data_IF_526894118220
#
_entry.id   IF_526894118220
#
_cell.length_a   1.000
_cell.length_b   1.000
_cell.length_c   1.000
_cell.angle_alpha   90.00
_cell.angle_beta   90.00
_cell.angle_gamma   90.00
#
_symmetry.space_group_name_H-M   'P 1'
#
loop_
_entity.id
_entity.type
_entity.pdbx_description
1 polymer ?
#
# COMPACT_ATOMS: atom_id res chain seq x y z
N UNK A 1 -5.88 57.01 28.34
CA UNK A 1 -5.23 57.63 29.34
C UNK A 1 -3.78 57.43 29.37
N UNK A 2 -2.91 58.77 28.48
CA UNK A 2 -2.06 59.54 29.21
C UNK A 2 -0.91 58.65 30.07
N UNK A 3 0.03 59.41 30.22
CA UNK A 3 1.01 60.18 29.61
C UNK A 3 2.27 59.92 30.53
N UNK A 4 3.85 59.91 29.89
CA UNK A 4 4.75 60.55 29.88
C UNK A 4 5.83 60.46 31.12
N UNK A 5 7.34 60.17 31.10
CA UNK A 5 7.91 60.99 29.98
C UNK A 5 9.36 60.51 31.04
N UNK A 6 10.23 60.32 29.87
CA UNK A 6 11.60 61.72 29.18
C UNK A 6 12.72 61.01 28.75
N UNK A 7 12.84 61.15 27.23
CA UNK A 7 13.97 61.73 26.55
C UNK A 7 15.03 61.20 26.53
N UNK A 8 15.88 61.44 26.19
CA UNK A 8 16.03 61.99 23.96
C UNK A 8 17.62 61.17 23.17
N UNK A 9 16.57 61.33 21.94
CA UNK A 9 17.52 62.03 20.18
C UNK A 9 19.23 61.38 20.45
N UNK A 10 19.35 60.29 19.18
CA UNK A 10 19.47 60.79 17.58
C UNK A 10 20.48 61.63 17.14
N UNK A 11 21.18 61.15 16.24
CA UNK A 11 21.86 62.02 14.68
C UNK A 11 22.99 60.80 14.64
N UNK A 12 23.14 60.30 13.01
CA UNK A 12 22.73 60.92 11.62
C UNK A 12 23.68 60.01 10.83
N UNK A 13 22.99 60.26 9.59
CA UNK A 13 23.72 59.04 8.06
C UNK A 13 24.45 60.97 7.66
N UNK A 14 25.95 60.45 6.98
CA UNK A 14 25.68 60.27 5.08
C UNK A 14 27.17 60.25 4.64
N UNK A 15 27.31 59.71 3.95
CA UNK A 15 28.27 59.71 2.68
C UNK A 15 29.83 59.74 2.79
N UNK A 16 30.43 59.08 2.32
CA UNK A 16 31.60 59.84 1.52
C UNK A 16 32.74 58.16 1.05
N UNK A 17 32.60 57.49 -0.25
CA UNK A 17 33.30 57.37 -1.32
C UNK A 17 34.55 58.14 -1.78
N UNK A 18 35.95 57.68 -2.21
CA UNK A 18 35.64 57.39 -3.29
C UNK A 18 37.23 56.19 -3.61
N UNK A 19 37.59 55.85 -5.05
CA UNK A 19 38.74 55.49 -5.39
C UNK A 19 40.14 55.56 -5.20
N UNK A 20 41.38 54.07 -5.29
CA UNK A 20 42.13 54.43 -6.16
C UNK A 20 43.49 53.79 -5.94
N UNK A 21 43.86 52.52 -6.50
CA UNK A 21 44.99 52.48 -6.75
C UNK A 21 46.28 51.29 -6.00
N UNK A 22 46.67 50.52 -6.25
CA UNK A 22 47.71 49.98 -5.59
C UNK A 22 48.03 48.03 -6.25
N UNK A 23 48.23 47.49 -7.29
CA UNK A 23 49.12 46.51 -7.87
C UNK A 23 50.12 46.36 -8.35
N UNK A 24 51.04 45.50 -8.70
CA UNK A 24 50.89 43.50 -8.71
C UNK A 24 52.04 42.94 -7.81
N UNK A 25 52.68 41.43 -8.57
CA UNK A 25 51.49 40.43 -8.66
C UNK A 25 51.67 39.24 -8.20
N UNK A 26 51.30 37.89 -8.21
CA UNK A 26 51.64 37.14 -8.34
C UNK A 26 51.15 35.79 -8.92
N UNK A 27 51.41 35.22 -10.44
CA UNK A 27 51.14 34.16 -10.72
C UNK A 27 51.35 32.86 -10.40
N UNK A 28 49.73 32.40 -10.27
CA UNK A 28 49.76 30.84 -9.92
C UNK A 28 48.79 30.04 -10.67
N UNK A 29 49.05 28.96 -10.96
CA UNK A 29 47.27 27.87 -11.17
C UNK A 29 47.48 27.43 -10.37
N UNK A 30 46.18 26.97 -9.81
CA UNK A 30 45.33 25.85 -9.19
C UNK A 30 45.01 24.89 -9.64
N UNK A 31 45.83 23.78 -10.18
CA UNK A 31 44.39 22.48 -10.43
C UNK A 31 43.62 21.80 -9.52
N UNK A 32 42.79 21.71 -9.79
CA UNK A 32 41.90 20.78 -8.80
C UNK A 32 42.71 19.65 -8.42
N UNK A 33 42.59 19.46 -7.46
CA UNK A 33 43.27 17.84 -6.73
C UNK A 33 42.25 17.05 -7.08
N UNK A 34 41.52 15.87 -7.29
CA UNK A 34 41.15 14.24 -7.36
C UNK A 34 41.69 14.27 -5.84
N UNK A 35 40.50 13.90 -5.67
CA UNK A 35 40.13 12.79 -4.25
C UNK A 35 40.32 11.46 -5.01
N UNK A 36 40.69 10.58 -4.50
CA UNK A 36 40.84 9.34 -5.30
C UNK A 36 39.77 8.47 -4.50
N UNK A 37 38.53 7.91 -4.18
CA UNK A 37 37.93 7.23 -2.97
C UNK A 37 38.46 6.21 -3.23
N UNK A 38 39.18 5.91 -1.88
CA UNK A 38 39.54 4.36 -1.09
C UNK A 38 38.54 3.46 -1.24
N UNK A 39 38.24 2.77 -1.29
CA UNK A 39 37.83 1.34 -1.24
C UNK A 39 38.53 0.36 -0.28
N UNK A 40 38.35 0.61 0.90
CA UNK A 40 38.69 -0.38 1.79
C UNK A 40 37.39 -1.23 1.64
N UNK A 41 37.91 -2.43 1.89
CA UNK A 41 36.67 -3.79 2.00
C UNK A 41 37.29 -3.99 3.35
N UNK A 42 37.05 -4.02 4.08
CA UNK A 42 36.49 -4.65 5.54
C UNK A 42 35.42 -5.97 6.05
N UNK A 43 36.00 -6.88 5.88
CA UNK A 43 35.38 -8.02 6.54
C UNK A 43 35.53 -8.42 7.91
N UNK A 44 34.38 -8.32 8.29
CA UNK A 44 34.44 -8.70 10.19
C UNK A 44 33.10 -9.17 10.52
N UNK A 45 32.78 -10.30 11.12
CA UNK A 45 31.24 -11.35 11.39
C UNK A 45 30.56 -11.10 12.34
N UNK A 46 29.65 -11.42 12.09
CA UNK A 46 28.48 -11.70 13.27
C UNK A 46 28.39 -10.85 13.98
N UNK A 47 27.69 -9.60 13.82
CA UNK A 47 27.50 -8.91 14.54
C UNK A 47 26.40 -7.89 14.18
N UNK A 48 25.00 -7.97 14.38
CA UNK A 48 24.15 -6.96 13.77
C UNK A 48 24.10 -5.63 14.33
N UNK A 49 24.55 -4.91 12.84
CA UNK A 49 24.89 -3.18 13.40
C UNK A 49 23.57 -2.72 12.67
N UNK A 50 22.54 -1.90 13.04
CA UNK A 50 21.39 -0.81 12.89
C UNK A 50 22.66 0.49 12.42
N UNK A 51 22.92 0.62 11.55
CA UNK A 51 23.43 1.94 10.61
C UNK A 51 22.09 2.79 10.66
N UNK A 52 22.28 3.22 11.95
CA UNK A 52 21.68 4.92 11.50
C UNK A 52 22.43 5.98 10.93
N UNK A 53 21.88 6.28 9.66
CA UNK A 53 22.35 7.26 8.83
C UNK A 53 21.46 8.68 9.01
N UNK A 54 22.41 9.47 10.32
CA UNK A 54 21.62 11.25 10.28
C UNK A 54 22.47 11.81 9.03
N UNK A 55 20.79 12.23 8.47
CA UNK A 55 21.18 12.79 7.33
C UNK A 55 20.87 14.80 7.87
N UNK A 56 21.94 15.41 7.49
CA UNK A 56 21.30 17.14 8.25
C UNK A 56 20.94 17.37 6.90
N UNK A 57 19.76 18.77 7.13
CA UNK A 57 18.80 19.30 6.64
C UNK A 57 19.20 20.18 5.30
N UNK A 58 19.39 19.27 4.15
CA UNK A 58 19.58 19.42 2.49
C UNK A 58 20.35 18.60 1.16
N UNK A 59 19.76 17.31 1.60
CA UNK A 59 20.22 16.21 0.59
C UNK A 59 19.13 15.37 0.31
N UNK A 60 18.51 15.32 -1.01
CA UNK A 60 18.03 14.77 -1.57
C UNK A 60 18.29 13.01 -0.76
N UNK A 61 17.95 12.17 -0.42
CA UNK A 61 18.87 11.04 -0.35
C UNK A 61 17.59 10.30 -0.72
N UNK A 62 17.99 9.52 -2.17
CA UNK A 62 17.33 8.27 -2.69
C UNK A 62 17.36 7.07 -1.59
N UNK A 63 15.74 7.22 -1.56
CA UNK A 63 15.22 5.94 -0.45
C UNK A 63 16.28 5.23 -0.05
N UNK A 64 16.89 4.73 1.21
CA UNK A 64 17.77 3.83 1.80
C UNK A 64 17.51 2.54 1.57
N UNK A 65 18.33 2.09 0.47
CA UNK A 65 17.80 0.25 0.33
C UNK A 65 18.72 -0.52 0.99
N UNK A 66 18.17 -1.17 1.61
CA UNK A 66 18.71 -2.48 2.17
C UNK A 66 19.39 -3.90 1.93
N UNK A 67 20.65 -4.06 1.48
CA UNK A 67 21.01 -5.53 1.02
C UNK A 67 21.29 -6.33 2.08
N UNK A 68 20.94 -7.26 2.10
CA UNK A 68 21.99 -8.57 1.98
C UNK A 68 22.43 -9.94 2.37
N UNK A 69 23.56 -10.22 2.29
CA UNK A 69 24.11 -11.02 1.56
C UNK A 69 23.91 -12.46 2.30
N UNK A 70 23.41 -13.50 1.01
CA UNK A 70 23.35 -14.59 1.70
C UNK A 70 21.66 -14.70 2.36
N UNK A 71 21.68 -16.09 2.60
CA UNK A 71 19.67 -15.81 3.37
C UNK A 71 19.73 -15.62 4.36
N UNK A 72 18.32 -14.89 5.09
CA UNK A 72 18.09 -14.31 6.10
C UNK A 72 17.04 -15.21 7.36
N UNK A 73 16.86 -14.86 8.06
CA UNK A 73 16.16 -15.99 8.74
C UNK A 73 15.71 -14.92 9.94
N UNK A 74 14.66 -15.06 9.73
CA UNK A 74 13.48 -13.78 10.67
C UNK A 74 12.59 -14.81 12.32
N UNK A 75 13.00 -14.48 13.32
CA UNK A 75 12.48 -15.83 14.32
C UNK A 75 11.83 -14.37 15.40
N UNK A 76 12.12 -13.42 15.01
CA UNK A 76 11.06 -12.74 15.98
C UNK A 76 10.87 -11.24 15.52
N UNK A 77 10.09 -10.25 16.36
CA UNK A 77 8.81 -9.24 15.36
C UNK A 77 9.77 -8.63 14.72
N UNK A 78 9.61 -7.96 13.98
CA UNK A 78 11.14 -7.46 12.92
C UNK A 78 10.04 -5.94 11.97
N UNK A 79 10.33 -4.67 11.84
CA UNK A 79 9.62 -4.10 11.02
C UNK A 79 10.86 -3.74 10.07
N UNK A 80 10.46 -3.65 8.60
CA UNK A 80 11.07 -2.82 7.85
C UNK A 80 10.25 -1.69 7.26
N UNK A 81 11.11 -0.51 7.38
CA UNK A 81 10.57 0.96 6.61
C UNK A 81 11.35 1.09 5.68
N UNK A 82 12.12 0.18 4.72
CA UNK A 82 12.50 0.42 3.28
C UNK A 82 12.97 -0.78 2.34
N UNK A 83 12.98 -0.80 1.02
CA UNK A 83 13.24 -1.58 0.36
C UNK A 83 14.49 -2.97 0.73
N UNK A 84 14.06 -3.66 0.34
CA UNK A 84 15.14 -4.64 0.98
C UNK A 84 15.65 -5.69 -0.23
N UNK A 85 16.86 -6.51 -0.81
CA UNK A 85 17.59 -6.64 -1.59
C UNK A 85 18.03 -7.94 -0.47
N UNK A 86 17.71 -9.12 -0.67
CA UNK A 86 18.34 -10.44 -0.39
C UNK A 86 18.78 -11.69 -0.80
N UNK A 87 20.33 -11.51 -0.93
CA UNK A 87 20.80 -12.64 -1.61
C UNK A 87 21.13 -13.83 -1.66
N UNK A 88 19.88 -14.61 -1.54
CA UNK A 88 20.06 -15.44 -0.54
C UNK A 88 18.32 -15.89 -0.75
N UNK A 89 17.59 -16.72 0.62
CA UNK A 89 16.60 -17.11 0.76
C UNK A 89 16.17 -16.28 2.37
N UNK A 90 14.86 -15.89 2.62
CA UNK A 90 14.12 -15.33 3.01
C UNK A 90 13.43 -16.10 3.86
N UNK A 91 13.41 -16.33 5.26
CA UNK A 91 12.71 -17.50 6.05
C UNK A 91 12.12 -16.67 7.58
N UNK A 92 11.01 -16.87 7.10
CA UNK A 92 9.88 -15.74 8.35
C UNK A 92 9.67 -17.21 9.65
N UNK A 93 9.47 -17.30 10.57
CA UNK A 93 9.52 -18.47 11.14
C UNK A 93 9.32 -18.27 12.64
N UNK A 94 9.23 -19.50 13.50
CA UNK A 94 8.65 -18.99 15.08
C UNK A 94 8.42 -18.87 15.38
N UNK A 95 6.67 -18.22 14.33
CA UNK A 95 5.59 -17.56 14.63
C UNK A 95 5.84 -15.83 14.91
N UNK A 96 6.77 -15.76 14.17
CA UNK A 96 7.31 -14.03 14.32
C UNK A 96 6.43 -13.60 12.69
N UNK A 97 6.65 -11.89 13.12
CA UNK A 97 5.51 -11.12 12.76
C UNK A 97 7.03 -9.96 12.16
N UNK A 98 6.64 -10.24 9.96
CA UNK A 98 7.53 -9.19 9.67
C UNK A 98 6.63 -8.41 9.28
N UNK A 99 6.41 -6.72 9.97
CA UNK A 99 6.07 -5.96 9.71
C UNK A 99 6.43 -5.33 8.33
N UNK A 100 5.78 -4.30 7.40
CA UNK A 100 6.13 -4.01 6.81
C UNK A 100 5.58 -2.35 6.36
N UNK A 101 6.21 -1.75 6.84
CA UNK A 101 6.12 -0.07 6.05
C UNK A 101 6.32 1.07 5.30
N UNK A 102 5.40 1.45 4.67
CA UNK A 102 5.85 2.31 3.08
C UNK A 102 5.13 1.35 1.96
N UNK A 103 5.71 1.69 0.52
CA UNK A 103 5.02 1.08 -0.54
C UNK A 103 6.20 0.77 -1.15
N UNK A 104 6.87 -0.40 -0.68
CA UNK A 104 8.41 -0.52 -0.99
C UNK A 104 8.55 -2.02 -1.74
N UNK A 105 9.26 -1.81 -2.60
CA UNK A 105 9.61 -3.32 -3.24
C UNK A 105 10.42 -4.01 -3.10
N UNK A 106 10.58 -5.31 -1.92
CA UNK A 106 11.16 -6.00 -1.84
C UNK A 106 11.70 -7.24 -2.74
N UNK A 107 13.22 -7.80 -2.79
CA UNK A 107 13.95 -8.30 -3.90
C UNK A 107 14.25 -9.70 -3.89
N UNK A 108 14.03 -10.80 -3.42
CA UNK A 108 14.54 -12.32 -3.19
C UNK A 108 15.33 -13.13 -3.76
N UNK A 109 16.86 -13.26 -4.54
CA UNK A 109 17.13 -14.07 -4.91
C UNK A 109 17.24 -15.30 -5.14
N UNK A 110 16.55 -15.92 -3.70
CA UNK A 110 16.86 -16.93 -3.43
C UNK A 110 15.47 -17.16 -3.26
N UNK A 111 14.69 -18.12 -2.23
CA UNK A 111 13.34 -18.30 -2.01
C UNK A 111 12.80 -17.92 -0.84
N UNK A 112 11.55 -17.66 -0.75
CA UNK A 112 10.70 -16.85 -0.12
C UNK A 112 9.85 -17.95 0.78
N UNK A 113 10.20 -18.30 2.06
CA UNK A 113 9.31 -19.09 3.09
C UNK A 113 8.83 -18.42 4.59
N UNK A 114 7.26 -18.14 4.04
CA UNK A 114 6.55 -18.24 5.44
C UNK A 114 5.92 -18.94 5.78
N UNK A 115 6.79 -19.47 7.27
CA UNK A 115 6.26 -21.27 7.72
C UNK A 115 4.79 -20.74 8.39
N UNK A 116 4.17 -21.68 9.14
CA UNK A 116 3.12 -21.90 9.72
C UNK A 116 3.01 -21.05 10.82
N UNK A 117 2.29 -20.41 11.67
CA UNK A 117 2.10 -18.99 12.45
C UNK A 117 2.86 -17.98 12.36
N UNK A 118 3.55 -18.05 11.24
CA UNK A 118 3.89 -16.79 10.90
C UNK A 118 3.87 -15.62 10.21
N UNK A 119 3.48 -14.17 9.64
CA UNK A 119 3.05 -12.91 9.41
C UNK A 119 3.77 -11.77 8.53
N UNK A 120 3.40 -11.81 7.19
CA UNK A 120 4.26 -10.76 6.51
C UNK A 120 2.48 -9.49 7.05
N UNK A 121 3.07 -9.21 7.89
CA UNK A 121 1.88 -7.70 8.39
C UNK A 121 1.72 -6.04 7.60
N UNK A 122 1.05 -5.57 7.26
CA UNK A 122 1.27 -4.46 6.22
C UNK A 122 -0.35 -4.10 6.83
N UNK A 123 -1.54 -4.51 7.43
CA UNK A 123 -2.29 -3.72 8.39
C UNK A 123 -1.98 -2.46 8.81
N UNK A 124 -3.35 -1.68 8.42
CA UNK A 124 -3.05 -0.05 8.69
C UNK A 124 -1.57 0.75 8.61
N UNK A 125 -0.87 0.01 7.59
CA UNK A 125 0.05 0.69 7.48
C UNK A 125 -0.06 1.94 5.57
N UNK A 126 -1.20 1.89 5.07
CA UNK A 126 -1.24 2.37 4.12
C UNK A 126 -1.92 4.22 4.49
N UNK A 127 -2.64 4.61 3.46
CA UNK A 127 -2.67 5.84 4.04
C UNK A 127 -4.04 6.23 4.81
N UNK A 128 -3.21 7.30 5.68
CA UNK A 128 -4.04 7.75 6.87
C UNK A 128 -5.51 8.42 6.57
N UNK A 129 -6.36 8.69 7.60
CA UNK A 129 -7.81 9.15 7.20
C UNK A 129 -7.85 10.30 6.56
N UNK A 130 -8.38 10.28 6.04
CA UNK A 130 -8.55 11.72 4.68
C UNK A 130 -7.56 11.54 3.78
N UNK A 131 -6.63 11.04 3.00
CA UNK A 131 -5.60 10.41 2.30
C UNK A 131 -5.83 9.52 1.65
N UNK A 132 -4.67 9.32 0.56
CA UNK A 132 -4.79 8.57 -0.55
C UNK A 132 -5.51 8.60 -1.89
N UNK A 133 -5.54 7.83 -2.91
CA UNK A 133 -5.77 8.16 -4.06
C UNK A 133 -7.52 8.44 -4.06
N UNK A 134 -7.92 7.50 -3.93
CA UNK A 134 -9.31 8.08 -3.06
C UNK A 134 -9.98 7.43 -1.96
N UNK A 135 -9.74 8.99 -1.09
CA UNK A 135 -9.73 8.59 0.57
C UNK A 135 -11.64 8.62 0.27
N UNK A 136 -12.17 8.39 1.60
CA UNK A 136 -13.77 8.40 1.83
C UNK A 136 -13.77 9.48 2.16
N UNK A 137 -14.60 10.14 1.75
CA UNK A 137 -15.60 11.72 1.93
C UNK A 137 -15.85 11.83 3.28
N UNK A 138 -15.25 13.41 4.22
CA UNK A 138 -15.12 13.56 4.85
C UNK A 138 -16.80 14.38 5.14
N UNK A 139 -17.43 14.23 6.18
CA UNK A 139 -18.77 14.63 6.53
C UNK A 139 -19.07 15.02 8.05
N UNK A 140 -20.27 14.66 8.22
CA UNK A 140 -21.30 14.72 9.69
C UNK A 140 -21.09 13.27 9.64
N UNK A 141 -20.85 12.14 8.79
CA UNK A 141 -20.06 11.19 8.77
C UNK A 141 -19.39 10.96 7.62
N UNK A 142 -18.07 10.20 7.56
CA UNK A 142 -17.11 9.43 6.98
C UNK A 142 -17.78 8.41 6.48
N UNK A 143 -17.13 8.33 4.64
CA UNK A 143 -17.43 7.32 4.28
C UNK A 143 -15.99 6.38 4.14
N UNK A 144 -16.16 5.38 3.33
CA UNK A 144 -15.10 4.31 3.97
C UNK A 144 -14.14 4.52 2.26
N UNK A 145 -13.11 4.40 2.31
CA UNK A 145 -11.90 4.59 1.45
C UNK A 145 -11.81 3.23 0.35
N UNK A 146 -11.37 3.90 -0.70
CA UNK A 146 -11.42 3.21 -1.56
C UNK A 146 -10.05 2.75 -2.22
N UNK A 147 -10.02 1.13 -2.49
CA UNK A 147 -9.19 0.73 -3.24
C UNK A 147 -9.02 -0.24 -4.57
N UNK A 148 -8.92 -1.47 -4.24
CA UNK A 148 -9.19 -2.58 -5.32
C UNK A 148 -10.89 -2.74 -5.02
N UNK A 149 -11.43 -2.11 -3.96
CA UNK A 149 -13.15 -2.49 -3.99
C UNK A 149 -13.48 -0.67 -3.81
N UNK A 150 -14.81 -0.57 -3.99
CA UNK A 150 -14.99 1.12 -3.65
C UNK A 150 -15.45 1.20 -1.63
N UNK A 151 -15.15 1.77 -1.72
CA UNK A 151 -15.28 2.36 -0.39
C UNK A 151 -17.24 2.36 0.16
N UNK A 152 -17.52 1.83 0.94
CA UNK A 152 -19.24 2.12 0.91
C UNK A 152 -19.27 3.64 1.50
N UNK A 153 -21.10 4.13 1.03
CA UNK A 153 -21.25 5.45 1.38
C UNK A 153 -21.37 4.91 2.79
N UNK A 154 -21.24 6.70 3.37
CA UNK A 154 -21.83 7.03 4.69
C UNK A 154 -23.08 7.56 4.56
N UNK A 155 -24.28 7.37 5.86
CA UNK A 155 -25.43 7.81 5.79
C UNK A 155 -26.12 8.87 5.49
N UNK A 156 -24.73 9.56 5.13
CA UNK A 156 -25.25 11.07 4.55
C UNK A 156 -24.82 11.24 3.26
N UNK A 157 -24.02 10.40 2.72
CA UNK A 157 -23.18 10.85 1.36
C UNK A 157 -23.66 9.48 0.53
N UNK A 158 -23.42 10.75 -0.86
CA UNK A 158 -24.22 10.21 -2.23
C UNK A 158 -23.35 9.85 -3.33
N UNK A 159 -21.69 9.91 -2.88
CA UNK A 159 -20.77 9.64 -3.88
C UNK A 159 -19.71 8.95 -2.82
N UNK A 160 -19.60 7.04 -2.97
CA UNK A 160 -18.19 6.69 -2.94
C UNK A 160 -17.27 6.63 -3.33
N UNK A 161 -16.27 6.08 -2.51
CA UNK A 161 -14.44 6.23 -2.31
C UNK A 161 -14.43 5.55 -3.98
N UNK A 162 -13.94 5.75 -5.08
CA UNK A 162 -13.73 5.29 -6.40
C UNK A 162 -12.59 3.96 -5.90
N UNK A 163 -12.56 3.17 -6.75
CA UNK A 163 -11.26 2.07 -6.80
C UNK A 163 -9.80 2.95 -7.87
N UNK A 164 -8.45 2.22 -6.89
CA UNK A 164 -7.33 3.29 -7.47
C UNK A 164 -6.33 2.10 -7.86
N UNK A 165 -5.32 2.36 -8.51
CA UNK A 165 -4.23 1.63 -8.39
C UNK A 165 -4.29 0.49 -9.77
N UNK A 166 -3.19 0.01 -10.43
CA UNK A 166 -3.83 -0.77 -10.93
C UNK A 166 -4.14 -2.34 -10.57
N UNK A 167 -4.89 -3.02 -11.10
CA UNK A 167 -5.78 -4.44 -11.17
C UNK A 167 -5.03 -5.52 -11.48
N UNK A 168 -3.46 -5.40 -12.16
CA UNK A 168 -2.63 -6.38 -12.14
C UNK A 168 -1.30 -6.29 -11.90
N UNK A 169 -1.16 -4.54 -11.85
CA UNK A 169 0.52 -4.46 -10.93
C UNK A 169 0.10 -3.33 -10.02
N UNK A 170 -0.55 -3.58 -8.88
CA UNK A 170 -0.59 -2.76 -7.60
C UNK A 170 0.49 -2.10 -7.14
N UNK A 171 0.80 -1.04 -6.79
CA UNK A 171 2.07 -0.86 -5.80
C UNK A 171 1.91 0.36 -4.90
N UNK A 172 0.26 0.65 -4.78
CA UNK A 172 -0.09 1.38 -3.71
C UNK A 172 -0.55 0.86 -2.49
N UNK A 173 -0.31 1.65 -1.36
CA UNK A 173 -1.65 1.26 -0.35
C UNK A 173 -2.98 1.74 -0.60
N UNK A 174 -3.82 0.93 0.43
CA UNK A 174 -5.27 1.19 0.66
C UNK A 174 -5.06 3.07 1.07
N UNK A 175 -6.55 3.43 0.45
CA UNK A 175 -6.89 4.71 0.81
C UNK A 175 -7.10 5.11 2.21
N UNK A 176 -7.16 5.81 3.21
CA UNK A 176 -7.60 5.88 4.35
C UNK A 176 -9.38 6.29 4.07
N UNK A 177 -10.66 5.95 5.45
CA UNK A 177 -11.35 6.55 5.36
C UNK A 177 -11.71 7.95 5.91
N UNK A 178 -12.88 8.62 5.46
CA UNK A 178 -13.63 9.74 5.40
C UNK A 178 -13.53 10.38 7.25
N UNK A 179 -13.59 10.92 7.70
CA UNK A 179 -13.52 11.82 9.13
C UNK A 179 -15.13 11.97 9.26
N UNK A 180 -15.37 11.82 10.40
CA UNK A 180 -17.18 11.63 10.73
C UNK A 180 -16.94 13.61 11.78
N UNK A 181 -17.51 14.37 12.13
CA UNK A 181 -17.71 15.14 12.84
C UNK A 181 -17.52 14.71 14.54
N UNK A 182 -17.11 13.84 15.02
CA UNK A 182 -16.92 13.25 16.27
C UNK A 182 -15.98 12.12 16.45
N UNK A 183 -15.29 11.42 15.05
CA UNK A 183 -14.58 10.43 15.07
C UNK A 183 -13.50 10.44 13.86
N UNK A 184 -12.52 9.97 13.59
CA UNK A 184 -11.90 10.12 12.49
C UNK A 184 -11.95 8.54 11.76
N UNK A 185 -11.49 8.20 10.61
CA UNK A 185 -11.56 7.25 9.44
C UNK A 185 -10.06 6.17 9.82
N UNK A 186 -10.70 5.17 9.34
CA UNK A 186 -9.68 4.18 9.74
C UNK A 186 -8.46 4.16 8.23
N UNK A 187 -7.47 3.90 8.88
CA UNK A 187 -5.80 3.83 7.88
C UNK A 187 -6.10 3.01 7.07
N UNK A 188 -5.95 2.84 5.60
CA UNK A 188 -5.74 2.06 4.69
C UNK A 188 -4.92 0.94 5.00
N UNK A 189 -4.98 0.10 4.53
CA UNK A 189 -3.66 -1.09 4.21
C UNK A 189 -3.10 -1.08 3.69
N UNK A 190 -1.37 -1.23 3.87
CA UNK A 190 -0.08 -1.22 3.57
C UNK A 190 0.10 -2.21 2.10
N UNK A 191 1.15 -2.39 2.47
CA UNK A 191 1.85 -2.76 1.25
C UNK A 191 2.83 -4.30 0.74
N UNK A 192 2.31 -4.96 0.51
CA UNK A 192 3.13 -6.59 0.85
C UNK A 192 3.23 -6.59 -0.39
N UNK A 193 5.15 -6.64 -1.49
CA UNK A 193 5.36 -6.67 -2.40
C UNK A 193 7.00 -7.00 -2.66
N UNK A 194 6.76 -8.23 -2.94
CA UNK A 194 7.45 -9.27 -3.08
C UNK A 194 7.77 -9.72 -4.70
N UNK A 195 9.20 -9.92 -4.38
CA UNK A 195 9.87 -9.81 -6.03
C UNK A 195 10.88 -11.59 -5.70
N UNK A 196 10.67 -12.36 -6.12
CA UNK A 196 11.38 -13.63 -5.39
C UNK A 196 11.61 -14.60 -7.19
N UNK A 197 13.24 -14.94 -7.32
CA UNK A 197 13.46 -15.88 -8.22
C UNK A 197 13.17 -17.15 -7.93
N UNK A 198 13.24 -17.74 -6.55
CA UNK A 198 12.85 -19.18 -6.43
C UNK A 198 11.38 -19.49 -6.49
N UNK A 199 11.25 -20.02 -5.45
CA UNK A 199 9.98 -20.77 -4.59
C UNK A 199 9.62 -19.79 -3.67
N UNK A 200 8.06 -19.46 -3.61
CA UNK A 200 7.45 -19.26 -2.29
C UNK A 200 6.60 -20.30 -1.76
N UNK A 201 6.94 -20.39 -0.76
CA UNK A 201 6.17 -21.69 0.05
C UNK A 201 5.84 -20.83 1.45
N UNK A 202 4.26 -20.76 1.15
CA UNK A 202 3.29 -19.24 1.81
C UNK A 202 2.21 -20.58 2.74
N UNK A 203 2.87 -20.52 3.87
CA UNK A 203 2.04 -21.61 4.72
C UNK A 203 1.58 -20.65 6.11
N UNK A 204 1.94 -19.20 6.04
CA UNK A 204 1.84 -18.30 7.37
C UNK A 204 0.56 -17.57 6.81
N UNK A 205 0.26 -15.96 7.33
CA UNK A 205 -0.33 -15.55 6.97
C UNK A 205 0.05 -13.49 6.34
N UNK A 206 -0.23 -13.86 5.35
CA UNK A 206 -0.04 -12.30 4.57
C UNK A 206 -1.03 -11.18 4.59
N UNK A 207 -1.18 -9.99 5.97
CA UNK A 207 -2.46 -9.52 6.11
C UNK A 207 -1.94 -8.07 5.06
N UNK A 208 -3.02 -7.30 4.61
CA UNK A 208 -3.04 -5.87 3.97
C UNK A 208 -4.15 -5.17 4.57
N UNK A 209 -5.01 -5.32 5.95
CA UNK A 209 -5.97 -5.20 5.84
C UNK A 209 -6.02 -3.37 6.26
N UNK A 210 -7.30 -3.02 5.67
CA UNK A 210 -7.38 -1.72 6.18
C UNK A 210 -7.86 -1.46 7.63
N UNK A 211 -7.93 -0.50 8.69
CA UNK A 211 -8.17 -0.25 9.75
C UNK A 211 -10.05 0.09 9.78
N UNK A 212 -10.46 -0.25 11.07
CA UNK A 212 -11.84 0.16 11.33
C UNK A 212 -12.16 1.87 11.85
N UNK A 213 -13.08 2.50 11.38
CA UNK A 213 -13.50 3.86 11.72
C UNK A 213 -13.94 3.79 13.54
N UNK A 214 -13.42 5.14 13.95
CA UNK A 214 -13.67 4.53 15.61
C UNK A 214 -14.77 5.38 15.73
N UNK A 215 -15.66 4.39 16.92
CA UNK A 215 -17.27 4.22 17.16
C UNK A 215 -16.96 5.49 17.79
N UNK A 216 -18.25 6.28 18.14
CA UNK A 216 -18.92 7.88 19.24
C UNK A 216 -19.82 7.35 19.61
N UNK A 217 -19.48 7.88 21.05
CA UNK A 217 -21.18 8.17 22.15
C UNK A 217 -21.64 9.38 21.54
N UNK A 218 -21.04 10.81 20.59
CA UNK A 218 -21.72 11.25 20.19
C UNK A 218 -22.43 11.57 18.56
N UNK A 219 -22.45 10.36 18.14
CA UNK A 219 -22.75 10.08 16.46
C UNK A 219 -21.69 10.51 15.65
N UNK A 220 -21.82 10.45 14.59
CA UNK A 220 -21.00 11.75 13.55
C UNK A 220 -19.65 11.22 13.25
N UNK A 221 -19.88 9.68 13.15
CA UNK A 221 -18.98 8.60 12.83
C UNK A 221 -17.90 8.68 11.44
N UNK A 222 -16.44 8.57 11.43
CA UNK A 222 -15.72 7.98 10.35
C UNK A 222 -16.31 6.59 10.16
N UNK A 223 -15.51 6.64 8.59
CA UNK A 223 -15.60 5.14 7.75
C UNK A 223 -14.49 4.15 7.43
N UNK A 224 -14.38 3.46 7.48
CA UNK A 224 -13.27 2.14 7.65
C UNK A 224 -12.08 2.43 6.32
N UNK A 225 -10.82 2.20 6.79
CA UNK A 225 -9.71 2.27 5.72
C UNK A 225 -10.35 0.88 4.62
N UNK A 226 -9.63 1.24 3.26
CA UNK A 226 -9.39 0.46 2.17
C UNK A 226 -8.26 -0.38 2.67
N UNK A 227 -8.66 -1.76 2.48
CA UNK A 227 -7.48 -2.81 2.27
C UNK A 227 -6.34 -2.40 1.26
N UNK A 228 -5.13 -2.81 1.49
CA UNK A 228 -4.19 -2.55 0.84
C UNK A 228 -3.87 -3.14 -0.65
N UNK A 229 -2.60 -3.95 -0.59
CA UNK A 229 -1.94 -4.17 -1.63
C UNK A 229 -0.77 -5.41 -1.41
N UNK A 230 -1.08 -6.58 -1.50
CA UNK A 230 -0.02 -7.61 -1.94
C UNK A 230 -0.07 -8.37 -3.33
N UNK A 231 1.33 -8.29 -3.87
CA UNK A 231 1.74 -8.34 -5.06
C UNK A 231 2.91 -9.41 -4.58
N UNK A 232 2.82 -10.53 -5.38
CA UNK A 232 4.22 -10.97 -5.03
C UNK A 232 4.48 -11.94 -6.81
N UNK A 233 5.60 -12.10 -6.98
CA UNK A 233 6.06 -12.68 -8.02
C UNK A 233 7.08 -13.66 -7.60
N UNK A 234 6.88 -15.14 -8.13
CA UNK A 234 8.04 -16.62 -7.99
C UNK A 234 7.97 -17.33 -8.90
N UNK A 235 8.81 -18.25 -8.84
CA UNK A 235 9.10 -19.60 -10.08
C UNK A 235 7.81 -20.40 -9.18
N UNK A 236 8.08 -20.73 -8.49
CA UNK A 236 6.63 -22.06 -7.90
C UNK A 236 5.94 -21.34 -6.50
N UNK A 237 4.71 -20.97 -6.49
CA UNK A 237 4.13 -21.00 -6.03
C UNK A 237 3.00 -21.93 -4.83
N UNK A 238 3.66 -22.18 -3.59
CA UNK A 238 2.80 -23.32 -2.91
C UNK A 238 2.51 -23.21 -1.63
N UNK A 239 1.89 -24.27 -0.90
CA UNK A 239 1.32 -24.16 0.67
C UNK A 239 -0.52 -23.73 0.83
N UNK A 240 0.09 -23.47 1.73
CA UNK A 240 -1.78 -23.48 2.27
C UNK A 240 -2.45 -22.24 3.45
N UNK A 241 -1.34 -20.91 3.13
CA UNK A 241 -1.22 -20.35 4.18
C UNK A 241 -2.53 -18.73 4.01
N UNK A 242 -2.83 -17.76 4.31
CA UNK A 242 -4.08 -16.91 3.91
C UNK A 242 -3.24 -16.03 3.62
N UNK A 243 -3.95 -15.12 2.23
CA UNK A 243 -3.47 -13.51 1.83
C UNK A 243 -4.94 -12.66 2.36
N UNK A 244 -4.84 -12.00 3.14
CA UNK A 244 -5.50 -11.03 3.09
C UNK A 244 -5.79 -9.80 3.11
N UNK A 245 -6.80 -8.78 2.40
CA UNK A 245 -6.50 -7.46 2.36
C UNK A 245 -7.94 -7.18 2.26
N UNK A 246 -8.68 -6.95 3.32
CA UNK A 246 -9.78 -6.29 3.48
C UNK A 246 -9.74 -5.14 3.84
N UNK A 247 -11.07 -4.46 3.48
CA UNK A 247 -11.32 -2.94 3.94
C UNK A 247 -11.58 -3.43 5.71
N UNK A 248 -11.35 -1.96 6.18
CA UNK A 248 -12.15 -1.82 7.70
C UNK A 248 -13.57 -1.53 7.58
N UNK A 249 -14.42 -1.97 9.15
CA UNK A 249 -15.59 -1.24 9.25
C UNK A 249 -15.94 0.38 9.55
N UNK A 250 -16.87 0.90 8.83
CA UNK A 250 -17.42 1.40 8.96
C UNK A 250 -17.85 2.20 11.03
N UNK A 251 -17.25 3.31 11.48
CA UNK A 251 -17.50 3.62 12.99
C UNK A 251 -19.33 3.28 13.20
N UNK A 252 -19.21 3.19 14.87
CA UNK A 252 -20.67 2.91 14.94
C UNK A 252 -20.88 3.97 15.36
N UNK A 253 -22.42 4.14 15.29
CA UNK A 253 -23.37 5.55 16.33
C UNK A 253 -23.50 5.07 17.90
N UNK A 254 -22.42 5.58 18.78
CA UNK A 254 -23.18 4.52 20.20
C UNK A 254 -24.00 5.62 21.04
N UNK A 255 -24.75 6.69 20.25
CA UNK A 255 -25.51 8.08 21.14
C UNK A 255 -26.66 7.52 21.82
N UNK A 256 -27.43 6.54 21.12
CA UNK A 256 -28.95 5.96 21.87
C UNK A 256 -29.71 6.96 21.56
N UNK A 257 -29.55 7.57 20.22
CA UNK A 257 -30.50 8.77 19.95
C UNK A 257 -31.01 9.78 20.64
N UNK A 258 -30.47 10.06 21.64
CA UNK A 258 -30.72 11.29 22.70
C UNK A 258 -29.80 12.22 22.30
N UNK A 259 -30.88 13.49 21.89
CA UNK A 259 -30.04 15.27 22.02
C UNK A 259 -29.19 15.66 20.90
N UNK A 260 -29.95 15.95 19.84
CA UNK A 260 -29.24 16.71 18.96
C UNK A 260 -28.37 15.95 18.24
N UNK A 261 -28.97 15.02 17.02
CA UNK A 261 -28.41 14.58 15.80
C UNK A 261 -28.23 13.25 16.05
N UNK A 262 -29.23 12.49 15.23
CA UNK A 262 -29.14 11.19 14.55
C UNK A 262 -28.61 11.39 13.12
N UNK A 263 -27.02 10.94 13.40
CA UNK A 263 -25.88 12.05 12.56
C UNK A 263 -25.33 10.77 11.48
N UNK A 264 -25.81 9.43 11.85
CA UNK A 264 -25.41 8.43 11.15
C UNK A 264 -24.30 7.66 11.12
N UNK A 265 -24.03 6.34 10.24
CA UNK A 265 -23.16 5.64 10.51
C UNK A 265 -22.49 5.81 9.49
N UNK A 266 -20.79 5.39 9.38
CA UNK A 266 -19.72 5.30 8.69
C UNK A 266 -19.80 4.23 7.42
N UNK A 267 -19.38 4.48 6.50
CA UNK A 267 -19.17 3.77 5.39
C UNK A 267 -18.04 2.37 5.54
N UNK A 268 -18.09 1.40 5.60
CA UNK A 268 -17.20 0.32 5.28
C UNK A 268 -16.34 0.57 4.23
N UNK A 269 -15.22 0.16 4.88
CA UNK A 269 -13.95 0.69 3.48
C UNK A 269 -13.68 -0.52 2.37
N UNK A 270 -13.06 -0.35 1.00
CA UNK A 270 -13.28 -1.28 0.24
C UNK A 270 -12.19 -2.24 0.28
N UNK A 271 -12.16 -3.13 -0.30
CA UNK A 271 -11.54 -4.18 -0.36
C UNK A 271 -10.00 -4.04 -1.35
N UNK A 272 -9.11 -4.51 -0.95
CA UNK A 272 -7.90 -4.44 -1.22
C UNK A 272 -7.38 -5.16 -2.90
N UNK A 273 -5.70 -5.62 -3.04
CA UNK A 273 -5.98 -6.25 -4.32
C UNK A 273 -4.46 -6.75 -3.61
N UNK A 274 -5.08 -8.09 -4.46
CA UNK A 274 -3.72 -9.12 -4.41
C UNK A 274 -3.67 -9.69 -5.62
N UNK A 275 -2.37 -9.40 -6.25
CA UNK A 275 -1.82 -10.34 -7.35
C UNK A 275 -0.86 -10.78 -7.32
N UNK A 276 -0.73 -12.28 -6.90
CA UNK A 276 0.29 -13.46 -7.30
C UNK A 276 0.39 -13.87 -8.65
N UNK A 277 1.55 -13.97 -9.11
CA UNK A 277 2.36 -14.00 -9.98
C UNK A 277 3.18 -15.45 -10.34
N UNK A 278 3.13 -16.59 -10.57
CA UNK A 278 4.12 -17.64 -10.38
C UNK A 278 4.10 -18.13 -11.99
N UNK A 279 4.87 -19.00 -12.10
CA UNK A 279 5.31 -19.93 -13.38
C UNK A 279 4.27 -20.94 -12.90
N UNK A 280 4.00 -21.62 -11.68
CA UNK A 280 2.99 -22.50 -11.46
C UNK A 280 2.94 -22.29 -9.63
N UNK A 281 1.76 -21.83 -9.60
CA UNK A 281 0.59 -21.71 -8.39
C UNK A 281 -0.14 -23.08 -8.16
N UNK A 282 -0.07 -24.51 -9.01
CA UNK A 282 -1.33 -25.27 -8.60
C UNK A 282 -1.00 -25.64 -6.81
N UNK A 283 -0.17 -25.82 -6.52
CA UNK A 283 0.25 -26.59 -5.67
C UNK A 283 -0.50 -25.30 -4.25
N UNK A 284 -0.59 -24.07 -4.50
CA UNK A 284 -1.20 -23.04 -3.61
C UNK A 284 -2.56 -23.32 -3.27
N UNK A 285 -2.52 -24.08 -1.73
CA UNK A 285 -4.39 -24.24 -1.21
C UNK A 285 -5.02 -23.33 -0.83
N UNK A 286 -4.37 -22.33 -0.73
CA UNK A 286 -5.02 -21.12 0.20
C UNK A 286 -5.77 -20.31 -0.93
N UNK A 287 -5.67 -20.74 -2.22
CA UNK A 287 -6.77 -19.45 -2.77
C UNK A 287 -7.83 -19.14 -2.63
N UNK A 288 -8.57 -19.73 -1.99
CA UNK A 288 -10.10 -20.05 -1.64
C UNK A 288 -10.39 -19.40 -0.38
N UNK A 289 -9.54 -19.58 0.49
CA UNK A 289 -9.33 -18.85 1.60
C UNK A 289 -8.75 -17.38 1.79
N UNK A 290 -8.63 -16.95 1.01
CA UNK A 290 -7.68 -15.61 0.91
C UNK A 290 -8.97 -14.60 0.52
N UNK A 291 -8.66 -13.36 1.16
CA UNK A 291 -9.94 -12.54 1.62
C UNK A 291 -9.56 -11.24 0.69
N UNK A 292 -10.26 -10.68 0.12
CA UNK A 292 -10.53 -9.23 -0.18
C UNK A 292 -11.68 -8.00 -0.11
N UNK A 293 -12.46 -8.75 1.07
CA UNK A 293 -13.70 -8.49 1.50
C UNK A 293 -13.90 -6.94 1.65
N UNK A 294 -14.84 -6.47 1.10
CA UNK A 294 -15.07 -4.65 1.99
C UNK A 294 -15.42 -4.94 3.33
N UNK A 295 -15.24 -3.87 4.18
CA UNK A 295 -15.67 -3.53 5.33
C UNK A 295 -16.81 -3.55 5.51
N UNK A 296 -18.35 -3.89 6.50
CA UNK A 296 -19.26 -3.67 7.14
C UNK A 296 -19.36 -2.43 7.07
N UNK A 297 -20.68 -2.02 7.20
CA UNK A 297 -21.23 -0.31 7.91
C UNK A 297 -21.20 -0.36 8.72
N UNK A 298 -21.16 0.94 10.00
CA UNK A 298 -21.11 1.28 10.64
C UNK A 298 -22.82 0.64 10.91
N UNK A 299 -23.26 0.33 12.37
CA UNK A 299 -24.31 0.13 13.26
C UNK A 299 -24.75 1.39 14.26
N UNK A 300 -25.75 1.58 13.88
CA UNK A 300 -26.79 2.98 15.12
C UNK A 300 -27.61 3.04 14.60
N UNK A 301 -27.74 4.55 15.60
CA UNK A 301 -29.22 5.14 14.96
C UNK A 301 -28.65 6.04 13.78
N UNK A 302 -29.76 5.96 12.89
CA UNK A 302 -29.73 6.96 11.85
C UNK A 302 -29.92 6.56 10.77
N UNK A 303 -29.12 7.43 9.28
CA UNK A 303 -28.90 7.05 7.95
C UNK A 303 -27.62 6.03 8.21
N UNK A 304 -28.19 4.89 7.34
CA UNK A 304 -27.11 3.73 7.20
C UNK A 304 -25.89 4.07 7.00
N UNK A 305 -24.95 3.65 6.80
CA UNK A 305 -24.02 3.82 5.74
C UNK A 305 -23.61 2.69 5.13
N UNK A 306 -23.08 2.48 4.14
CA UNK A 306 -23.08 1.21 3.66
C UNK A 306 -22.00 0.12 2.87
N UNK A 307 -22.07 -1.16 2.60
CA UNK A 307 -20.86 -1.94 2.96
C UNK A 307 -19.70 -1.18 2.04
N UNK A 308 -18.69 -1.69 2.44
CA UNK A 308 -17.23 -1.41 1.27
C UNK A 308 -17.30 -2.38 -0.01
N UNK A 309 -17.50 -2.40 -1.09
CA UNK A 309 -17.11 -3.17 -2.39
C UNK A 309 -16.14 -4.30 -1.84
N UNK A 310 -16.14 -5.46 -2.24
CA UNK A 310 -14.98 -6.87 -2.28
C UNK A 310 -14.17 -5.60 -3.75
N UNK A 311 -12.43 -6.70 -3.20
CA UNK A 311 -11.38 -6.17 -3.73
C UNK A 311 -11.21 -7.26 -4.89
N UNK A 312 -9.97 -6.95 -5.28
CA UNK A 312 -9.56 -7.89 -6.40
C UNK A 312 -8.35 -9.12 -5.99
N UNK A 313 -8.91 -9.73 -6.23
CA UNK A 313 -7.70 -11.43 -5.79
C UNK A 313 -7.66 -12.21 -7.51
N UNK A 314 -6.36 -12.11 -8.05
CA UNK A 314 -5.52 -12.88 -9.15
C UNK A 314 -4.80 -13.69 -9.00
N UNK A 315 -4.92 -15.01 -9.63
CA UNK A 315 -3.35 -15.69 -9.74
C UNK A 315 -2.93 -15.49 -11.04
N UNK A 316 -1.76 -15.30 -11.76
CA UNK A 316 -1.65 -15.41 -12.79
C UNK A 316 -0.54 -16.44 -13.41
N UNK A 317 -0.58 -16.89 -14.38
CA UNK A 317 0.18 -17.92 -14.66
C UNK A 317 1.53 -16.92 -16.11
N UNK A 318 2.85 -16.99 -15.02
CA UNK A 318 3.84 -16.41 -16.14
C UNK A 318 4.11 -17.40 -16.89
N UNK A 319 4.46 -16.76 -18.31
CA UNK A 319 5.66 -17.54 -19.40
C UNK A 319 6.77 -18.05 -19.27
N UNK A 320 7.61 -19.70 -19.33
CA UNK A 320 8.70 -19.59 -19.64
C UNK A 320 9.59 -19.52 -19.06
N UNK A 321 9.96 -18.25 -20.02
CA UNK A 321 10.88 -17.51 -20.44
C UNK A 321 11.37 -16.13 -19.90
N UNK A 322 9.85 -15.76 -18.66
CA UNK A 322 9.96 -14.60 -17.91
C UNK A 322 10.94 -14.30 -16.65
N UNK A 323 11.21 -13.52 -16.06
CA UNK A 323 12.44 -13.48 -14.79
C UNK A 323 11.29 -13.21 -13.66
N UNK A 324 10.86 -13.87 -12.61
CA UNK A 324 10.28 -13.33 -11.52
C UNK A 324 10.66 -11.78 -10.95
N UNK A 325 11.47 -11.25 -11.04
CA UNK A 325 12.61 -10.57 -10.54
C UNK A 325 12.28 -9.63 -11.29
N UNK A 326 11.48 -9.35 -12.41
CA UNK A 326 11.30 -8.22 -13.38
C UNK A 326 10.02 -8.22 -13.45
N UNK A 327 9.22 -8.77 -13.17
CA UNK A 327 7.86 -8.45 -13.43
C UNK A 327 7.10 -7.46 -13.30
N UNK A 328 7.76 -6.45 -13.79
CA UNK A 328 7.10 -5.28 -14.10
C UNK A 328 6.20 -4.80 -14.40
N UNK A 329 5.73 -5.83 -15.44
CA UNK A 329 4.73 -5.38 -17.13
C UNK A 329 3.77 -7.06 -17.01
N UNK A 330 2.72 -6.73 -17.57
CA UNK A 330 1.41 -7.67 -18.14
C UNK A 330 2.17 -8.54 -19.44
N UNK A 331 2.98 -8.27 -19.96
CA UNK A 331 3.65 -9.21 -20.98
C UNK A 331 3.92 -10.37 -21.28
N UNK A 332 3.77 -11.12 -20.00
CA UNK A 332 4.81 -12.65 -19.80
C UNK A 332 3.28 -13.18 -19.14
N UNK A 333 2.10 -12.45 -18.95
CA UNK A 333 1.44 -12.84 -18.01
C UNK A 333 0.49 -14.08 -19.56
N UNK A 334 -0.09 -15.15 -19.17
CA UNK A 334 -0.38 -16.39 -20.21
C UNK A 334 -1.79 -16.84 -19.60
N UNK A 335 -2.04 -16.89 -17.79
CA UNK A 335 -3.33 -17.69 -17.64
C UNK A 335 -3.57 -16.32 -16.06
N UNK A 336 -4.65 -16.28 -16.53
CA UNK A 336 -5.95 -15.25 -15.36
C UNK A 336 -6.53 -16.04 -14.41
N UNK A 337 -6.15 -16.48 -13.19
CA UNK A 337 -7.35 -16.94 -12.25
C UNK A 337 -7.93 -15.86 -11.42
N UNK A 338 -9.31 -15.86 -11.76
CA UNK A 338 -9.76 -14.83 -10.51
C UNK A 338 -10.74 -15.54 -9.48
N UNK A 339 -10.44 -14.83 -8.22
CA UNK A 339 -11.17 -15.16 -7.29
C UNK A 339 -12.12 -14.19 -6.49
N UNK A 340 -12.89 -14.27 -5.56
CA UNK A 340 -13.61 -13.01 -4.79
C UNK A 340 -14.07 -11.88 -5.37
N UNK A 341 -13.00 -11.01 -5.93
CA UNK A 341 -13.70 -9.96 -6.88
C UNK A 341 -12.38 -9.28 -8.10
N UNK A 342 -13.09 -8.72 -9.17
CA UNK A 342 -11.93 -8.65 -9.83
C UNK A 342 -12.93 -6.94 -10.56
N UNK A 343 -11.84 -6.79 -11.23
CA UNK A 343 -12.45 -5.41 -11.85
C UNK A 343 -11.21 -5.35 -13.58
N UNK A 344 -12.36 -4.66 -14.14
CA UNK A 344 -11.57 -4.22 -15.64
C UNK A 344 -11.39 -3.12 -15.80
N UNK A 345 -10.12 -2.90 -15.62
CA UNK A 345 -9.44 -1.48 -15.86
C UNK A 345 -9.15 -1.43 -17.21
N UNK A 346 -9.33 -0.11 -17.62
CA UNK A 346 -9.30 0.10 -18.94
C UNK A 346 -7.63 0.52 -19.64
N UNK A 347 -6.98 -0.56 -19.95
CA UNK A 347 -5.66 -0.17 -20.62
C UNK A 347 -5.81 0.72 -21.54
N UNK A 348 -5.38 1.88 -22.08
CA UNK A 348 -5.50 2.56 -23.40
C UNK A 348 -5.31 2.05 -24.49
N UNK A 349 -5.96 1.67 -25.36
CA UNK A 349 -5.42 1.45 -26.02
C UNK A 349 -5.05 -0.24 -26.75
N UNK A 350 -4.64 -1.28 -25.76
CA UNK A 350 -4.44 -2.72 -25.71
C UNK A 350 -5.72 -3.08 -25.21
N UNK A 351 -5.73 -4.70 -25.57
CA UNK A 351 -6.89 -5.73 -25.12
C UNK A 351 -6.20 -6.38 -24.00
N UNK A 352 -6.68 -6.62 -23.09
CA UNK A 352 -6.16 -7.48 -22.34
C UNK A 352 -5.95 -9.12 -23.07
N UNK A 353 -4.37 -9.72 -23.23
CA UNK A 353 -4.28 -10.65 -23.99
C UNK A 353 -3.99 -12.01 -23.07
N UNK A 354 -4.43 -12.66 -23.18
CA UNK A 354 -4.62 -14.24 -22.28
C UNK A 354 -4.42 -15.35 -23.65
N UNK A 355 -4.05 -16.53 -22.72
CA UNK A 355 -4.18 -17.98 -23.39
C UNK A 355 -5.40 -18.43 -22.45
N UNK A 356 -5.37 -17.87 -21.21
CA UNK A 356 -6.88 -18.64 -20.89
C UNK A 356 -7.31 -17.35 -19.47
N UNK A 357 -8.44 -17.14 -19.36
CA UNK A 357 -9.03 -16.80 -18.30
C UNK A 357 -10.24 -17.64 -17.83
N UNK A 358 -10.27 -18.02 -16.30
CA UNK A 358 -11.06 -18.67 -15.20
C UNK A 358 -11.70 -17.73 -13.96
N UNK A 359 -12.78 -17.47 -14.04
CA UNK A 359 -13.31 -17.17 -13.08
C UNK A 359 -14.11 -18.06 -12.31
N UNK A 360 -14.08 -18.33 -10.88
CA UNK A 360 -14.05 -19.07 -9.85
C UNK A 360 -15.49 -18.77 -10.03
N UNK A 361 -15.87 -20.24 -8.53
CA UNK A 361 -17.77 -19.26 -8.17
C UNK A 361 -17.19 -18.13 -7.16
N UNK A 362 -18.34 -18.14 -7.11
CA UNK A 362 -18.41 -16.50 -5.96
C UNK A 362 -17.88 -15.33 -6.49
N UNK A 363 -17.16 -15.40 -7.65
CA UNK A 363 -16.44 -14.09 -7.91
C UNK A 363 -17.29 -13.23 -8.56
N UNK A 364 -17.33 -11.99 -8.30
CA UNK A 364 -17.71 -11.13 -8.47
C UNK A 364 -16.75 -9.97 -9.57
N UNK A 365 -17.90 -10.02 -10.53
CA UNK A 365 -16.80 -9.21 -12.14
C UNK A 365 -17.48 -7.46 -11.65
N UNK A 366 -16.59 -6.86 -12.05
CA UNK A 366 -17.10 -5.26 -12.05
C UNK A 366 -16.47 -4.74 -13.22
N UNK A 367 -17.58 -4.01 -13.95
CA UNK A 367 -17.29 -3.46 -15.12
C UNK A 367 -16.67 -2.10 -14.80
N UNK A 368 -15.71 -1.55 -15.62
CA UNK A 368 -14.89 0.09 -15.91
C UNK A 368 -16.07 0.77 -16.38
N UNK A 369 -15.11 1.61 -15.89
CA UNK A 369 -16.23 3.36 -16.80
C UNK A 369 -16.02 2.88 -17.70
N UNK A 370 -15.38 2.17 -18.94
CA UNK A 370 -15.20 2.26 -19.90
C UNK A 370 -15.45 0.71 -20.86
N UNK A 371 -15.48 0.63 -21.58
CA UNK A 371 -15.22 -0.70 -22.52
C UNK A 371 -13.70 -1.23 -22.62
N UNK A 372 -13.95 -2.43 -21.67
CA UNK A 372 -12.45 -3.00 -21.77
C UNK A 372 -12.80 -4.45 -23.08
N UNK A 373 -11.89 -4.21 -23.64
CA UNK A 373 -11.30 -5.59 -24.49
C UNK A 373 -10.27 -6.65 -23.76
N UNK A 374 -10.99 -7.95 -24.27
CA UNK A 374 -10.48 -9.19 -23.36
C UNK A 374 -10.21 -9.73 -24.78
N UNK A 375 -8.91 -10.56 -24.52
CA UNK A 375 -9.19 -11.61 -26.04
C UNK A 375 -8.37 -12.96 -25.11
N UNK A 376 -9.00 -13.67 -25.33
CA UNK A 376 -8.62 -15.09 -24.61
C UNK A 376 -8.56 -16.48 -25.75
N UNK A 377 -7.75 -16.95 -26.07
CA UNK A 377 -8.02 -18.16 -26.66
C UNK A 377 -9.24 -19.19 -25.86
N UNK A 378 -9.17 -19.00 -24.54
CA UNK A 378 -10.36 -20.19 -23.83
C UNK A 378 -10.67 -19.30 -22.33
N UNK A 379 -12.32 -19.04 -22.19
CA UNK A 379 -12.71 -18.16 -21.37
C UNK A 379 -13.42 -19.34 -20.42
N UNK A 380 -13.92 -19.20 -19.39
CA UNK A 380 -14.31 -20.00 -18.25
C UNK A 380 -14.71 -19.25 -17.05
N UNK A 381 -16.15 -19.73 -16.96
CA UNK A 381 -16.93 -18.59 -15.99
C UNK A 381 -17.39 -19.56 -14.83
N UNK A 382 -17.42 -19.83 -13.88
CA UNK A 382 -17.88 -20.64 -13.12
C UNK A 382 -19.10 -19.60 -12.00
N UNK A 383 -20.56 -19.88 -11.64
CA UNK A 383 -20.81 -18.97 -11.03
C UNK A 383 -21.07 -17.58 -10.36
N UNK A 384 -20.20 -17.04 -11.82
CA UNK A 384 -20.06 -15.12 -11.44
C UNK A 384 -21.26 -14.05 -11.48
N UNK A 385 -20.60 -13.20 -10.38
CA UNK A 385 -21.52 -12.55 -10.80
C UNK A 385 -21.29 -11.65 -11.67
N UNK A 386 -22.21 -10.61 -12.29
CA UNK A 386 -21.69 -8.83 -13.30
C UNK A 386 -22.38 -8.30 -12.62
N UNK A 387 -21.81 -7.37 -12.47
CA UNK A 387 -22.26 -5.65 -12.46
C UNK A 387 -22.94 -5.37 -13.68
N UNK A 388 -24.22 -5.62 -13.68
CA UNK A 388 -24.53 -4.53 -15.38
C UNK A 388 -24.93 -3.22 -14.91
N UNK A 389 -23.83 -2.42 -15.36
CA UNK A 389 -23.78 -1.10 -15.30
C UNK A 389 -24.84 -0.86 -17.00
#
# INVERSE_FOLDING_TARGET
MNRKLQNSKRSGWTDSAPMGMGTPPFTGEARPRAWSSARETIAWGLATFCLFVLVGPSTNVAEASMTHQGSLLITTDTVWETDWSINGDLIVSGGATLTLRGAFTHSISGSLQVNSGATLEASGQGYPAEAGPTPGASGVTGGGGGHGGLGGLAGTHLIPADFSDSSLLPTQGGSGGGNGSFSPGGTGGGVIHFQVSGACLLDGHLNANGEDAASSVAGGVGGGGAGGTIRLSCDVLSGDGTLAANGGDGGHDLSGGCCTGNLGNGGGGGGGRIVMRAHDHAAFTGKTNSTVNGGAPGIGVGPQGEPGGRGTLAFITLSSESNPLTQFTTQSDTHLDLYQGWRWEAVAGAPFVYTEVRAHENTQIMGGREDVALQASHLSLHNTTWDGS
#
